data_IF_989000566869
#
_entry.id   IF_989000566869
#
_cell.length_a   1.000
_cell.length_b   1.000
_cell.length_c   1.000
_cell.angle_alpha   90.00
_cell.angle_beta   90.00
_cell.angle_gamma   90.00
#
_symmetry.space_group_name_H-M   'P 1'
#
loop_
_entity.id
_entity.type
_entity.pdbx_description
1 polymer ?
#
# COMPACT_ATOMS: atom_id res chain seq x y z
N UNK A 1 -32.95 0.23 -10.40
CA UNK A 1 -31.38 -0.64 -10.98
C UNK A 1 -30.51 0.20 -11.08
N UNK A 2 -30.62 1.21 -11.61
CA UNK A 2 -29.70 2.02 -12.24
C UNK A 2 -28.14 2.27 -10.68
N UNK A 3 -28.80 2.95 -10.05
CA UNK A 3 -28.71 3.69 -8.51
C UNK A 3 -27.62 2.77 -8.12
N UNK A 4 -27.58 1.05 -8.24
CA UNK A 4 -26.94 0.41 -7.72
C UNK A 4 -25.83 0.13 -8.53
N UNK A 5 -25.68 0.13 -10.08
CA UNK A 5 -24.56 0.14 -10.77
C UNK A 5 -23.80 1.41 -10.55
N UNK A 6 -23.65 2.46 -9.81
CA UNK A 6 -23.26 3.41 -9.57
C UNK A 6 -22.19 3.97 -8.57
N UNK A 7 -22.70 2.62 -7.48
CA UNK A 7 -22.09 2.88 -6.17
C UNK A 7 -21.08 1.83 -6.21
N UNK A 8 -21.40 0.61 -7.18
CA UNK A 8 -20.82 -0.43 -6.90
C UNK A 8 -19.05 -0.02 -8.22
N UNK A 9 -19.33 0.66 -9.50
CA UNK A 9 -18.47 1.52 -10.44
C UNK A 9 -17.59 2.04 -9.27
N UNK A 10 -17.85 3.31 -8.87
CA UNK A 10 -16.89 4.41 -7.88
C UNK A 10 -16.13 3.45 -6.77
N UNK A 11 -16.35 2.12 -6.02
CA UNK A 11 -15.96 1.58 -4.95
C UNK A 11 -15.09 0.90 -5.56
N UNK A 12 -15.19 0.00 -6.60
CA UNK A 12 -14.27 -0.65 -7.30
C UNK A 12 -13.24 -0.04 -8.15
N UNK A 13 -13.55 1.69 -8.64
CA UNK A 13 -12.26 2.32 -9.06
C UNK A 13 -11.79 2.75 -7.83
N UNK A 14 -12.30 2.71 -6.67
CA UNK A 14 -11.28 3.43 -5.86
C UNK A 14 -10.06 2.30 -5.13
N UNK A 15 -10.97 1.05 -5.30
CA UNK A 15 -9.81 0.02 -4.70
C UNK A 15 -8.71 -0.42 -5.76
N UNK A 16 -9.24 0.18 -7.34
CA UNK A 16 -8.43 -0.38 -8.19
C UNK A 16 -7.30 0.33 -8.07
N UNK A 17 -7.58 1.56 -7.38
CA UNK A 17 -6.42 2.85 -7.53
C UNK A 17 -5.48 3.02 -6.26
N UNK A 18 -6.55 2.74 -5.35
CA UNK A 18 -5.60 2.35 -4.02
C UNK A 18 -4.46 1.78 -3.50
N UNK A 19 -4.76 0.22 -4.30
CA UNK A 19 -3.54 -0.35 -4.31
C UNK A 19 -2.11 -0.81 -4.97
N UNK A 20 -2.94 0.04 -6.02
CA UNK A 20 -1.46 0.41 -7.15
C UNK A 20 -1.18 1.38 -6.37
N UNK A 21 -1.23 2.19 -5.75
CA UNK A 21 -1.33 3.89 -5.41
C UNK A 21 -0.77 3.93 -4.14
N UNK A 22 -0.40 2.96 -2.84
CA UNK A 22 0.21 2.28 -1.84
C UNK A 22 1.31 1.72 -2.58
N UNK A 23 1.46 0.96 -3.45
CA UNK A 23 3.02 0.30 -3.78
C UNK A 23 3.48 1.24 -4.65
N UNK A 24 3.35 2.19 -5.49
CA UNK A 24 3.52 3.06 -6.01
C UNK A 24 4.79 3.94 -4.96
N UNK A 25 3.68 4.33 -4.15
CA UNK A 25 4.50 5.05 -2.56
C UNK A 25 5.68 4.22 -2.11
N UNK A 26 5.28 2.87 -1.65
CA UNK A 26 6.30 2.75 -1.06
C UNK A 26 7.33 2.49 -2.02
N UNK A 27 7.20 1.41 -3.66
CA UNK A 27 8.23 2.22 -3.77
C UNK A 27 9.22 2.61 -4.40
N UNK A 28 8.68 4.29 -4.83
CA UNK A 28 9.14 5.52 -4.67
C UNK A 28 10.22 5.84 -3.59
N UNK A 29 9.62 5.47 -2.28
CA UNK A 29 9.69 5.69 -0.95
C UNK A 29 11.11 4.83 -0.50
N UNK A 30 11.04 3.72 -0.98
CA UNK A 30 12.11 2.63 -0.82
C UNK A 30 13.40 3.26 -1.57
N UNK A 31 13.16 3.86 -3.07
CA UNK A 31 13.65 4.29 -4.26
C UNK A 31 14.46 5.52 -3.86
N UNK A 32 14.11 6.09 -2.91
CA UNK A 32 14.93 7.41 -2.64
C UNK A 32 15.16 6.91 -1.23
N UNK A 33 14.72 6.36 0.01
CA UNK A 33 15.68 5.70 0.83
C UNK A 33 17.00 5.20 0.50
N UNK A 34 16.86 4.22 -0.97
CA UNK A 34 18.10 3.84 -0.95
C UNK A 34 19.27 4.54 -1.71
N UNK A 35 18.65 5.41 -2.21
CA UNK A 35 19.46 7.15 -3.56
C UNK A 35 20.12 7.52 -2.23
N UNK A 36 19.44 8.01 -1.39
CA UNK A 36 19.70 8.85 -0.25
C UNK A 36 20.99 8.46 0.79
N UNK A 37 20.52 7.39 1.29
CA UNK A 37 21.30 6.23 2.58
C UNK A 37 22.18 5.90 1.67
N UNK A 38 22.31 5.35 0.36
CA UNK A 38 23.70 4.43 -0.29
C UNK A 38 24.65 5.53 -0.33
N UNK A 39 24.07 6.96 -0.98
CA UNK A 39 25.07 8.02 -0.89
C UNK A 39 25.76 8.69 0.31
N UNK A 40 24.68 8.45 1.66
CA UNK A 40 25.73 8.89 2.89
C UNK A 40 26.16 7.28 3.51
N UNK A 41 25.62 6.01 3.27
CA UNK A 41 26.42 5.16 3.43
C UNK A 41 27.92 4.89 2.40
N UNK A 42 28.00 5.34 1.96
CA UNK A 42 29.60 5.45 0.85
C UNK A 42 30.53 6.25 1.66
N UNK A 43 30.57 7.29 2.04
CA UNK A 43 31.56 7.86 2.82
C UNK A 43 31.51 7.32 4.42
N UNK A 44 30.95 6.57 4.51
CA UNK A 44 31.20 6.19 6.24
C UNK A 44 30.29 6.38 7.06
N UNK A 45 29.50 7.47 6.80
CA UNK A 45 28.59 8.17 7.69
C UNK A 45 27.56 7.18 8.70
N UNK A 46 27.37 6.64 7.70
CA UNK A 46 25.76 5.57 7.50
C UNK A 46 26.60 3.96 7.82
N UNK A 47 26.32 2.78 8.57
CA UNK A 47 26.36 1.78 8.11
C UNK A 47 25.53 0.89 7.36
N UNK A 48 25.55 -0.04 6.32
CA UNK A 48 24.60 -0.33 5.24
C UNK A 48 23.77 -1.48 6.41
N UNK A 49 24.42 -1.86 7.62
CA UNK A 49 23.20 -2.65 8.29
C UNK A 49 22.31 -1.53 9.22
N UNK A 50 22.49 -0.04 9.35
CA UNK A 50 21.31 0.69 9.79
C UNK A 50 20.12 1.23 8.59
N UNK A 51 21.04 1.52 7.19
CA UNK A 51 19.93 1.44 5.85
C UNK A 51 19.15 0.15 5.68
N UNK A 52 19.52 -0.93 5.93
CA UNK A 52 18.66 -2.04 5.90
C UNK A 52 17.79 -2.16 6.54
N UNK A 53 17.87 -1.91 7.91
CA UNK A 53 16.75 -2.15 9.12
C UNK A 53 15.79 -0.83 8.76
N UNK A 54 16.38 0.21 8.24
CA UNK A 54 15.38 1.04 7.92
C UNK A 54 14.39 1.15 7.03
N UNK A 55 14.85 0.38 5.76
CA UNK A 55 14.05 -0.30 4.55
C UNK A 55 12.95 -1.30 5.21
N UNK A 56 13.92 -2.37 5.89
CA UNK A 56 12.87 -3.05 6.84
C UNK A 56 11.95 -2.24 7.84
N UNK A 57 12.09 -1.83 8.13
CA UNK A 57 10.92 -0.84 9.11
C UNK A 57 10.10 -0.43 7.99
N UNK A 58 10.47 -0.10 6.70
CA UNK A 58 9.98 0.47 5.50
C UNK A 58 8.58 -0.12 5.19
N UNK A 59 9.27 -1.54 5.05
CA UNK A 59 8.79 -2.73 4.74
C UNK A 59 7.26 -2.70 5.75
N UNK A 60 7.78 -2.89 6.69
CA UNK A 60 6.47 -3.20 7.47
C UNK A 60 5.89 -2.25 7.99
N UNK A 61 5.79 -0.94 7.56
CA UNK A 61 5.17 -0.10 7.68
C UNK A 61 3.99 0.28 6.85
N UNK A 62 3.91 -0.90 5.44
CA UNK A 62 3.33 -0.70 4.03
C UNK A 62 2.92 -1.60 4.28
N UNK A 63 2.92 -3.37 5.16
CA UNK A 63 2.30 -4.02 5.09
C UNK A 63 1.14 -3.96 5.64
N UNK A 64 0.60 -3.50 6.99
CA UNK A 64 -0.88 -3.07 7.26
C UNK A 64 -1.51 -2.67 6.37
N UNK A 65 -0.83 -1.50 5.55
CA UNK A 65 -1.89 -0.75 4.78
C UNK A 65 -2.60 -1.66 3.47
N UNK A 66 -1.67 -2.89 3.18
CA UNK A 66 -2.00 -4.04 2.38
C UNK A 66 -3.14 -4.16 2.65
N UNK A 67 -3.24 -5.03 4.16
CA UNK A 67 -4.11 -5.83 4.67
C UNK A 67 -5.44 -4.99 4.85
N UNK A 68 -5.17 -4.10 5.28
CA UNK A 68 -6.42 -3.03 5.50
C UNK A 68 -7.47 -3.49 4.49
N UNK A 69 -6.77 -2.59 3.04
CA UNK A 69 -7.16 -2.25 1.87
C UNK A 69 -7.93 -4.07 1.17
N UNK A 70 -7.52 -4.93 1.81
CA UNK A 70 -7.62 -6.80 1.86
C UNK A 70 -8.99 -6.56 2.56
N UNK A 71 -9.14 -6.49 3.52
CA UNK A 71 -9.95 -6.60 4.71
C UNK A 71 -11.74 -5.27 4.05
N UNK A 72 -11.54 -4.17 3.95
CA UNK A 72 -12.59 -3.97 2.82
C UNK A 72 -13.00 -4.40 1.97
N UNK A 73 -12.60 -5.14 0.74
CA UNK A 73 -12.81 -5.77 -0.09
C UNK A 73 -13.31 -6.76 0.49
N UNK A 74 -13.01 -7.28 1.51
CA UNK A 74 -13.90 -8.60 1.83
C UNK A 74 -15.11 -8.09 2.67
N UNK A 75 -14.99 -7.36 3.61
CA UNK A 75 -15.76 -6.71 4.28
C UNK A 75 -17.40 -6.37 3.26
N UNK A 76 -16.91 -5.51 2.10
CA UNK A 76 -17.91 -5.07 1.18
C UNK A 76 -18.48 -6.42 0.40
N UNK A 77 -17.98 -7.18 0.24
CA UNK A 77 -18.23 -8.15 -0.41
C UNK A 77 -19.17 -9.26 0.30
N UNK A 78 -19.13 -9.29 1.54
CA UNK A 78 -19.93 -10.02 2.60
C UNK A 78 -21.40 -9.16 2.67
N UNK A 79 -21.32 -7.83 2.88
CA UNK A 79 -22.52 -7.17 2.88
C UNK A 79 -22.98 -7.53 1.38
N UNK A 80 -22.58 -7.17 0.58
CA UNK A 80 -23.19 -7.26 -0.72
C UNK A 80 -23.95 -8.59 -0.90
N UNK A 81 -23.51 -9.31 -0.25
CA UNK A 81 -24.24 -11.11 -0.36
C UNK A 81 -25.01 -11.17 0.68
N UNK A 82 -25.11 -10.62 1.94
CA UNK A 82 -25.96 -10.30 2.49
C UNK A 82 -27.68 -9.46 1.87
N UNK A 83 -27.32 -8.46 1.57
CA UNK A 83 -28.27 -7.77 0.71
C UNK A 83 -28.82 -8.49 -0.40
N UNK A 84 -28.59 -9.29 -1.04
CA UNK A 84 -29.34 -10.32 -2.07
C UNK A 84 -29.88 -11.65 -1.81
N UNK A 85 -29.83 -11.78 -0.24
CA UNK A 85 -30.47 -12.42 0.42
C UNK A 85 -31.95 -12.12 0.90
#
# INVERSE_FOLDING_TARGET
ADRYRVINEKTFKLLAVFMPGVKLVGNLTTGLVLLYGGYRALPGEMTIGTLAAFLLYLRMFFEPMQEISQFFNTFQSASSALEKL
#
